data_IF_175651115385
#
_entry.id   IF_175651115385
#
_cell.length_a   1.000
_cell.length_b   1.000
_cell.length_c   1.000
_cell.angle_alpha   90.00
_cell.angle_beta   90.00
_cell.angle_gamma   90.00
#
_symmetry.space_group_name_H-M   'P 1'
#
loop_
_entity.id
_entity.type
_entity.pdbx_description
1 polymer ?
#
# COMPACT_ATOMS: atom_id res chain seq x y z
N UNK A 1 -1.29 -9.18 10.84
CA UNK A 1 -2.40 -9.45 11.45
C UNK A 1 -3.70 -8.79 10.45
N UNK A 2 -4.96 -9.68 10.11
CA UNK A 2 -5.59 -9.66 8.89
C UNK A 2 -6.73 -8.45 9.67
N UNK A 3 -7.21 -7.88 8.46
CA UNK A 3 -8.19 -6.72 9.02
C UNK A 3 -9.44 -7.35 9.55
N UNK A 4 -9.77 -8.20 9.45
CA UNK A 4 -11.02 -9.22 9.83
C UNK A 4 -10.48 -8.95 11.79
N UNK A 5 -9.39 -9.29 11.95
CA UNK A 5 -9.09 -9.80 13.18
C UNK A 5 -8.55 -8.76 13.90
N UNK A 6 -8.36 -7.15 12.74
CA UNK A 6 -8.38 -6.28 14.05
C UNK A 6 -9.69 -5.57 13.95
N UNK A 7 -10.60 -5.71 13.25
CA UNK A 7 -12.36 -5.16 13.34
C UNK A 7 -12.41 -5.71 14.49
N UNK A 8 -12.67 -7.18 14.49
CA UNK A 8 -12.96 -8.20 15.97
C UNK A 8 -12.44 -7.45 17.19
N UNK A 9 -11.26 -7.53 16.85
CA UNK A 9 -10.78 -7.16 18.64
C UNK A 9 -10.80 -5.50 19.12
N UNK A 10 -10.77 -4.68 17.95
CA UNK A 10 -11.73 -3.49 18.17
C UNK A 10 -12.79 -2.96 18.97
N UNK A 11 -13.88 -4.08 18.40
CA UNK A 11 -14.78 -4.28 18.27
C UNK A 11 -15.16 -4.83 20.10
N UNK A 12 -14.28 -5.93 20.24
CA UNK A 12 -14.21 -6.44 21.60
C UNK A 12 -13.55 -5.23 22.67
N UNK A 13 -12.57 -4.43 22.05
CA UNK A 13 -12.10 -3.60 23.03
C UNK A 13 -13.38 -2.49 23.24
N UNK A 14 -13.99 -2.23 22.93
CA UNK A 14 -15.17 -0.62 22.65
C UNK A 14 -16.10 -1.24 23.43
N UNK A 15 -16.40 -2.40 23.42
CA UNK A 15 -17.36 -3.33 24.22
C UNK A 15 -16.55 -3.26 25.94
N UNK A 16 -15.64 -3.50 26.23
CA UNK A 16 -14.85 -3.50 27.60
C UNK A 16 -15.01 -1.96 28.18
N UNK A 17 -14.47 -1.66 27.18
CA UNK A 17 -14.62 0.10 27.51
C UNK A 17 -15.98 0.76 28.02
N UNK A 18 -16.75 0.30 27.39
CA UNK A 18 -18.70 0.45 27.78
C UNK A 18 -18.96 0.12 28.75
N UNK A 19 -18.38 -0.63 29.68
CA UNK A 19 -18.64 -1.06 30.97
C UNK A 19 -17.97 -0.81 31.81
N UNK A 20 -16.82 0.69 31.38
CA UNK A 20 -16.08 1.19 32.45
C UNK A 20 -17.17 2.60 33.59
N UNK A 21 -17.17 2.89 34.27
CA UNK A 21 -17.21 4.47 35.10
C UNK A 21 -16.78 5.25 34.29
N UNK A 22 -17.30 6.67 34.28
CA UNK A 22 -17.06 8.02 33.88
C UNK A 22 -15.75 8.56 35.06
N UNK A 23 -14.75 9.26 35.01
CA UNK A 23 -14.27 9.68 33.37
C UNK A 23 -13.36 8.94 32.26
N UNK A 24 -12.87 7.85 32.78
CA UNK A 24 -12.52 6.85 31.89
C UNK A 24 -12.67 6.53 31.27
N UNK A 25 -13.46 6.33 31.45
CA UNK A 25 -14.63 5.95 29.51
C UNK A 25 -13.95 6.90 28.64
N UNK A 26 -14.20 8.32 28.72
CA UNK A 26 -14.10 9.33 27.61
C UNK A 26 -13.17 9.03 27.30
N UNK A 27 -12.14 8.93 27.91
CA UNK A 27 -10.65 9.04 26.93
C UNK A 27 -10.25 8.01 26.42
N UNK A 28 -10.55 6.60 27.00
CA UNK A 28 -10.49 5.53 26.47
C UNK A 28 -11.42 5.49 25.31
N UNK A 29 -12.57 5.92 24.53
CA UNK A 29 -12.81 5.78 23.77
C UNK A 29 -12.37 6.86 22.57
N UNK A 30 -12.08 7.71 23.00
CA UNK A 30 -11.21 8.94 22.18
C UNK A 30 -9.95 7.91 21.18
N UNK A 31 -9.46 7.88 22.56
CA UNK A 31 -7.68 6.86 22.15
C UNK A 31 -7.61 5.72 21.00
N UNK A 32 -9.18 4.87 20.98
CA UNK A 32 -9.84 4.51 20.31
C UNK A 32 -9.89 4.33 18.80
N UNK A 33 -10.96 5.63 19.00
CA UNK A 33 -11.12 6.58 17.76
C UNK A 33 -10.07 6.74 17.08
N UNK A 34 -9.02 7.24 17.73
CA UNK A 34 -8.03 8.12 16.89
C UNK A 34 -7.14 6.80 16.15
N UNK A 35 -7.26 5.48 17.53
CA UNK A 35 -6.35 4.37 16.68
C UNK A 35 -6.96 4.11 15.25
N UNK A 36 -7.83 3.73 15.66
CA UNK A 36 -8.97 3.17 14.19
C UNK A 36 -8.65 4.02 13.17
N UNK A 37 -9.06 5.66 13.17
CA UNK A 37 -8.48 6.91 12.23
C UNK A 37 -6.85 6.09 11.56
N UNK A 38 -5.89 6.18 12.43
CA UNK A 38 -4.48 6.05 11.99
C UNK A 38 -4.72 4.51 11.37
N UNK A 39 -5.10 3.42 11.99
CA UNK A 39 -5.01 2.39 11.08
C UNK A 39 -5.69 2.37 9.11
N UNK A 40 -6.85 3.42 9.55
CA UNK A 40 -7.76 3.29 8.13
C UNK A 40 -6.25 4.23 7.20
N UNK A 41 -6.18 5.21 7.85
CA UNK A 41 -4.94 5.89 6.81
C UNK A 41 -3.68 4.82 6.94
N UNK A 42 -3.32 4.11 7.61
CA UNK A 42 -1.99 3.71 6.80
C UNK A 42 -2.48 2.67 6.16
N UNK A 43 -3.35 1.77 6.31
CA UNK A 43 -4.20 1.20 4.80
C UNK A 43 -4.17 1.55 3.49
N UNK A 44 -4.65 2.72 3.56
CA UNK A 44 -4.58 3.29 2.66
C UNK A 44 -3.74 3.93 1.95
N UNK A 45 -2.51 4.39 2.69
CA UNK A 45 -1.28 4.75 2.01
C UNK A 45 -0.46 3.07 1.48
N UNK A 46 -0.50 1.98 1.78
CA UNK A 46 0.22 0.96 1.59
C UNK A 46 -0.83 0.22 0.73
N UNK A 47 -2.09 0.29 0.80
CA UNK A 47 -2.77 0.53 -0.78
C UNK A 47 -2.19 0.72 -1.82
N UNK A 48 -2.19 2.47 -1.78
CA UNK A 48 -1.83 3.30 -2.82
C UNK A 48 -0.13 2.81 -3.45
N UNK A 49 0.31 3.00 -2.15
CA UNK A 49 2.09 2.24 -2.26
C UNK A 49 2.04 0.84 -3.56
N UNK A 50 1.34 0.19 -2.83
CA UNK A 50 1.10 -1.08 -3.73
C UNK A 50 1.00 -0.76 -5.22
N UNK A 51 -0.50 -0.62 -5.21
CA UNK A 51 -0.83 0.08 -6.73
C UNK A 51 0.46 0.75 -7.38
N UNK A 52 0.79 1.81 -7.07
CA UNK A 52 1.78 2.81 -7.66
C UNK A 52 3.25 2.00 -7.65
N UNK A 53 3.66 0.84 -6.82
CA UNK A 53 4.83 -0.31 -7.57
C UNK A 53 4.33 -0.83 -8.35
N UNK A 54 3.22 -1.38 -8.41
CA UNK A 54 2.48 -2.34 -9.20
C UNK A 54 2.83 -1.33 -10.79
N UNK A 55 2.22 -0.48 -10.93
CA UNK A 55 2.54 0.91 -12.33
C UNK A 55 3.92 0.74 -12.49
N UNK A 56 4.84 1.44 -11.96
CA UNK A 56 5.98 1.03 -11.48
C UNK A 56 6.53 0.03 -12.25
N UNK A 57 6.15 -1.12 -12.02
CA UNK A 57 6.82 -2.42 -12.13
C UNK A 57 7.12 -2.63 -13.82
N UNK A 58 5.40 -2.23 -14.50
CA UNK A 58 5.06 -2.16 -15.60
C UNK A 58 6.09 -1.66 -16.94
N UNK A 59 6.14 -0.13 -16.01
CA UNK A 59 6.84 0.86 -16.84
C UNK A 59 8.23 0.34 -17.06
N UNK A 60 8.72 -0.22 -15.84
CA UNK A 60 10.14 -0.57 -16.08
C UNK A 60 10.54 -2.15 -17.13
N UNK A 61 9.13 -2.65 -17.25
CA UNK A 61 9.54 -3.85 -18.12
C UNK A 61 9.03 -2.84 -19.68
N UNK A 62 8.42 -1.87 -19.86
CA UNK A 62 8.05 -1.35 -21.25
C UNK A 62 9.65 -0.74 -21.19
N UNK A 63 10.08 0.22 -20.63
CA UNK A 63 11.68 0.79 -20.55
C UNK A 63 12.56 -0.68 -20.82
N UNK A 64 12.63 -1.35 -20.83
CA UNK A 64 13.32 -2.87 -20.89
C UNK A 64 13.20 -3.30 -22.29
N UNK A 65 12.06 -3.47 -22.69
CA UNK A 65 11.12 -3.33 -23.74
C UNK A 65 11.98 -3.05 -25.18
N UNK A 66 11.70 -1.80 -25.22
CA UNK A 66 11.86 -0.94 -25.60
C UNK A 66 13.72 -0.58 -25.67
N UNK A 67 13.98 -0.66 -24.65
CA UNK A 67 16.02 -0.45 -25.28
C UNK A 67 16.11 -2.09 -25.69
N UNK A 68 15.61 -3.28 -25.74
CA UNK A 68 16.02 -4.39 -26.43
C UNK A 68 15.49 -3.83 -28.03
N UNK A 69 14.30 -3.62 -27.95
CA UNK A 69 13.89 -3.19 -29.34
C UNK A 69 14.90 -2.50 -30.23
N UNK A 70 15.75 -1.01 -29.33
CA UNK A 70 16.35 0.04 -30.22
C UNK A 70 17.80 -0.91 -29.87
N UNK A 71 18.24 -1.50 -29.17
CA UNK A 71 19.35 -2.51 -29.72
C UNK A 71 19.19 -2.97 -30.61
N UNK A 72 18.09 -3.83 -30.83
CA UNK A 72 18.30 -5.01 -32.27
C UNK A 72 18.83 -4.03 -33.26
N UNK A 73 17.76 -2.74 -33.20
CA UNK A 73 17.56 -2.14 -34.43
C UNK A 73 18.61 -1.45 -35.00
N UNK A 74 20.13 -1.15 -33.65
CA UNK A 74 21.14 -0.47 -33.84
C UNK A 74 22.26 -1.70 -34.81
N UNK A 75 21.91 -2.50 -33.93
CA UNK A 75 22.68 -3.80 -34.47
C UNK A 75 22.59 -4.43 -36.19
N UNK A 76 21.36 -3.76 -36.13
CA UNK A 76 20.81 -4.52 -37.38
C UNK A 76 21.59 -2.83 -38.75
N UNK A 77 21.46 -1.81 -38.29
CA UNK A 77 22.05 -1.01 -38.80
C UNK A 77 22.89 -0.90 -39.20
N UNK A 78 24.26 -1.39 -38.13
CA UNK A 78 25.79 -1.23 -38.56
C UNK A 78 25.87 -2.81 -39.34
N UNK A 79 25.02 -3.17 -39.21
CA UNK A 79 24.99 -4.80 -40.09
C UNK A 79 25.31 -4.39 -41.69
N UNK A 80 24.02 -3.54 -42.13
CA UNK A 80 24.14 -2.71 -43.32
C UNK A 80 24.72 -1.53 -43.67
N UNK A 81 25.51 -0.57 -42.93
CA UNK A 81 26.18 0.15 -42.77
C UNK A 81 27.64 -0.14 -43.23
N UNK A 82 28.02 -1.53 -43.27
CA UNK A 82 29.60 -2.70 -43.37
C UNK A 82 30.40 -1.66 -42.42
N UNK A 83 30.42 -1.71 -41.05
CA UNK A 83 31.30 -1.84 -40.19
C UNK A 83 31.93 -3.29 -39.49
#
# INVERSE_FOLDING_TARGET
>A
MDEVTFEFRLAELMKEIGLLAEPDRSELLALVRETHEHFAMLKRAITEIADDMGTLRLEVKYLVFDLEATRRENDTLRQNLGN
#
